data_IF_486971351709
#
_entry.id   IF_486971351709
#
_cell.length_a   1.000
_cell.length_b   1.000
_cell.length_c   1.000
_cell.angle_alpha   90.00
_cell.angle_beta   90.00
_cell.angle_gamma   90.00
#
_symmetry.space_group_name_H-M   'P 1'
#
loop_
_entity.id
_entity.type
_entity.pdbx_description
1 polymer ?
#
# COMPACT_ATOMS: atom_id res chain seq x y z
N UNK A 1 -68.13 -59.70 26.33
CA UNK A 1 -68.06 -59.06 25.57
C UNK A 1 -69.62 -58.65 25.60
N UNK A 2 -70.34 -57.64 25.29
CA UNK A 2 -69.63 -56.60 24.33
C UNK A 2 -69.57 -54.73 25.47
N UNK A 3 -68.53 -53.82 24.46
CA UNK A 3 -68.69 -52.71 24.81
C UNK A 3 -70.25 -51.83 24.49
N UNK A 4 -70.19 -50.44 25.33
CA UNK A 4 -70.23 -49.51 24.18
C UNK A 4 -70.39 -48.01 25.42
N UNK A 5 -69.57 -47.49 25.97
CA UNK A 5 -69.26 -45.94 25.08
C UNK A 5 -70.65 -44.70 26.15
N UNK A 6 -70.68 -44.49 26.13
CA UNK A 6 -71.09 -42.30 26.60
C UNK A 6 -70.08 -41.87 26.96
N UNK A 7 -69.45 -40.90 26.24
CA UNK A 7 -68.53 -40.08 26.69
C UNK A 7 -69.09 -37.92 26.60
N UNK A 8 -70.07 -37.44 26.71
CA UNK A 8 -70.59 -36.14 26.57
C UNK A 8 -69.48 -35.15 26.23
N UNK A 9 -70.73 -34.05 25.13
CA UNK A 9 -69.76 -32.80 24.80
C UNK A 9 -68.43 -32.09 25.49
N UNK A 10 -67.68 -31.90 24.29
CA UNK A 10 -66.99 -30.55 24.45
C UNK A 10 -66.72 -29.94 22.88
N UNK A 11 -67.64 -28.82 22.71
CA UNK A 11 -67.48 -27.90 21.31
C UNK A 11 -66.03 -27.60 20.64
N UNK A 12 -65.71 -27.79 19.57
CA UNK A 12 -64.62 -26.98 18.91
C UNK A 12 -64.87 -26.03 19.04
N UNK A 13 -63.81 -24.79 18.82
CA UNK A 13 -63.89 -23.40 18.61
C UNK A 13 -63.74 -23.65 17.25
N UNK A 14 -64.70 -22.00 16.35
CA UNK A 14 -65.61 -21.16 15.52
C UNK A 14 -64.11 -21.42 14.75
N UNK A 15 -63.66 -21.58 13.42
CA UNK A 15 -62.66 -21.12 12.26
C UNK A 15 -62.79 -19.57 12.14
N UNK A 16 -61.44 -19.45 11.51
CA UNK A 16 -61.46 -17.78 11.09
C UNK A 16 -61.69 -17.49 10.05
N UNK A 17 -62.45 -16.91 9.82
CA UNK A 17 -63.21 -16.03 8.36
C UNK A 17 -62.13 -16.04 7.64
N UNK A 18 -62.31 -16.78 6.38
CA UNK A 18 -61.84 -16.46 4.88
C UNK A 18 -61.79 -15.35 4.83
N UNK A 19 -60.76 -14.34 4.63
CA UNK A 19 -60.30 -12.95 4.32
C UNK A 19 -59.84 -13.03 2.68
N UNK A 20 -60.62 -12.62 1.86
CA UNK A 20 -60.73 -12.35 0.76
C UNK A 20 -59.65 -11.88 0.29
N UNK A 21 -58.75 -12.52 -0.83
CA UNK A 21 -57.94 -11.76 -0.84
C UNK A 21 -57.64 -10.69 -1.86
N UNK A 22 -58.69 -9.86 -2.03
CA UNK A 22 -59.30 -8.43 -2.28
C UNK A 22 -58.79 -7.32 -1.33
N UNK A 23 -58.76 -7.93 0.15
CA UNK A 23 -59.10 -6.87 0.92
C UNK A 23 -57.66 -6.63 1.81
N UNK A 24 -56.63 -7.84 1.44
CA UNK A 24 -55.07 -7.62 1.72
C UNK A 24 -54.35 -6.80 0.77
N UNK A 25 -55.23 -7.01 -0.67
CA UNK A 25 -54.33 -6.15 -1.36
C UNK A 25 -54.55 -4.83 -1.19
N UNK A 26 -55.95 -4.16 -0.90
CA UNK A 26 -56.11 -2.43 -0.76
C UNK A 26 -55.44 -2.72 0.63
N UNK A 27 -55.27 -3.44 1.68
CA UNK A 27 -54.54 -2.68 3.06
C UNK A 27 -53.22 -2.41 2.20
N UNK A 28 -52.57 -3.21 1.28
CA UNK A 28 -51.17 -3.58 1.24
C UNK A 28 -50.88 -2.15 0.25
N UNK A 29 -51.60 -1.91 -0.77
CA UNK A 29 -51.73 -0.47 -1.56
C UNK A 29 -51.81 0.72 -0.81
N UNK A 30 -53.10 0.56 0.02
CA UNK A 30 -53.01 1.74 1.17
C UNK A 30 -51.99 2.09 2.07
N UNK A 31 -51.24 0.71 2.85
CA UNK A 31 -49.77 1.40 3.41
C UNK A 31 -48.91 1.59 2.72
N UNK A 32 -48.56 1.23 1.21
CA UNK A 32 -47.57 1.78 0.13
C UNK A 32 -47.91 3.37 -0.20
N UNK A 33 -49.02 4.03 -0.05
CA UNK A 33 -49.30 5.03 0.04
C UNK A 33 -48.74 5.92 0.93
N UNK A 34 -49.12 5.27 2.12
CA UNK A 34 -48.85 6.18 3.18
C UNK A 34 -47.38 6.09 3.70
N UNK A 35 -47.11 5.11 3.38
CA UNK A 35 -45.13 4.83 3.23
C UNK A 35 -44.75 5.90 2.32
N UNK A 36 -44.93 5.98 1.20
CA UNK A 36 -44.80 7.15 -0.51
C UNK A 36 -44.96 8.56 0.41
N UNK A 37 -45.92 8.81 1.08
CA UNK A 37 -46.44 9.92 1.86
C UNK A 37 -45.23 10.64 3.15
N UNK A 38 -44.64 8.71 3.83
CA UNK A 38 -43.61 9.55 5.05
C UNK A 38 -42.62 9.81 4.03
N UNK A 39 -42.26 8.76 3.27
CA UNK A 39 -41.37 9.03 2.32
C UNK A 39 -40.62 10.31 1.69
N UNK A 40 -41.47 10.93 1.38
CA UNK A 40 -41.31 12.18 1.22
C UNK A 40 -41.61 13.46 2.07
N UNK A 41 -41.84 13.18 3.32
CA UNK A 41 -41.61 14.52 4.44
C UNK A 41 -40.50 14.18 5.52
N UNK A 42 -39.69 13.07 5.17
CA UNK A 42 -38.52 13.46 5.77
C UNK A 42 -37.02 12.57 4.88
N UNK A 43 -37.27 13.68 3.78
CA UNK A 43 -35.80 14.01 3.66
C UNK A 43 -35.26 14.99 3.91
N UNK A 44 -34.94 15.29 5.50
CA UNK A 44 -33.68 15.79 5.71
C UNK A 44 -32.46 15.71 4.64
N UNK A 45 -32.34 17.00 4.03
CA UNK A 45 -31.53 16.51 3.01
C UNK A 45 -29.65 16.44 3.91
N UNK A 46 -29.85 15.35 3.54
CA UNK A 46 -28.24 15.07 4.21
C UNK A 46 -28.18 16.05 2.95
N UNK A 47 -26.93 17.30 3.17
CA UNK A 47 -26.40 17.87 2.16
C UNK A 47 -25.30 17.11 1.86
N UNK A 48 -25.37 16.03 0.63
CA UNK A 48 -23.72 15.45 0.50
C UNK A 48 -22.79 16.59 -0.11
N UNK A 49 -21.83 16.92 1.36
CA UNK A 49 -20.68 18.03 1.63
C UNK A 49 -20.06 17.48 0.25
N UNK A 50 -20.13 18.25 -0.38
CA UNK A 50 -19.43 18.25 -1.62
C UNK A 50 -17.55 18.66 -1.04
N UNK A 51 -16.85 17.52 -1.38
CA UNK A 51 -15.18 17.56 -1.09
C UNK A 51 -14.84 19.00 -0.92
N UNK A 52 -13.89 19.44 -0.02
CA UNK A 52 -13.64 20.56 -0.05
C UNK A 52 -12.65 20.83 -1.19
N UNK A 53 -12.62 21.74 -1.51
CA UNK A 53 -11.83 22.43 -3.11
C UNK A 53 -9.85 22.05 -1.75
N UNK A 54 -8.83 21.52 -3.15
CA UNK A 54 -7.38 22.01 -2.77
C UNK A 54 -7.09 23.43 -1.93
N UNK A 55 -6.41 23.20 -1.25
CA UNK A 55 -5.95 24.42 -0.37
C UNK A 55 -4.51 24.84 -0.66
N UNK A 56 -3.94 25.60 -0.19
CA UNK A 56 -2.46 26.24 -1.03
C UNK A 56 -1.51 24.97 -0.75
N UNK A 57 -2.01 24.31 0.31
CA UNK A 57 -0.66 23.91 0.99
C UNK A 57 -0.91 22.17 -0.13
N UNK A 58 -2.28 22.03 -0.61
CA UNK A 58 -2.19 20.94 -1.62
C UNK A 58 -1.25 21.41 -2.69
N UNK A 59 -1.29 22.76 -3.34
CA UNK A 59 -0.60 22.96 -4.37
C UNK A 59 1.06 23.15 -4.44
N UNK A 60 0.95 24.03 -2.93
CA UNK A 60 2.67 23.97 -2.73
C UNK A 60 3.17 22.08 -2.60
N UNK A 61 2.65 21.58 -1.85
CA UNK A 61 2.90 20.03 -1.97
C UNK A 61 2.98 19.28 -3.33
N UNK A 62 2.35 19.72 -3.90
CA UNK A 62 1.81 19.06 -5.67
C UNK A 62 3.30 19.38 -6.65
N UNK A 63 3.50 21.02 -6.51
CA UNK A 63 4.91 21.77 -7.29
C UNK A 63 6.25 21.00 -6.33
N UNK A 64 6.44 20.99 -4.97
CA UNK A 64 7.45 20.44 -4.28
C UNK A 64 7.76 18.79 -4.76
N UNK A 65 6.00 18.42 -5.20
CA UNK A 65 7.12 16.96 -5.74
C UNK A 65 7.05 16.52 -7.25
N UNK A 66 6.38 17.55 -7.87
CA UNK A 66 6.81 17.78 -9.36
C UNK A 66 8.28 18.36 -10.15
N UNK A 67 8.83 19.51 -8.79
CA UNK A 67 10.42 19.86 -8.73
C UNK A 67 11.15 19.23 -8.34
N UNK A 68 10.65 18.24 -7.70
CA UNK A 68 11.79 17.43 -6.46
C UNK A 68 11.81 15.92 -7.35
N UNK A 69 10.97 15.89 -8.70
CA UNK A 69 11.00 14.51 -9.80
C UNK A 69 12.22 15.10 -10.72
N UNK A 70 12.05 16.45 -11.27
CA UNK A 70 12.82 16.88 -12.33
C UNK A 70 14.43 16.66 -12.21
N UNK A 71 15.20 16.46 -11.44
CA UNK A 71 16.61 16.47 -11.54
C UNK A 71 16.90 14.84 -11.94
N UNK A 72 16.40 13.64 -11.09
CA UNK A 72 16.20 12.53 -11.67
C UNK A 72 15.86 12.37 -13.02
N UNK A 73 14.72 12.92 -13.25
CA UNK A 73 14.12 13.02 -14.77
C UNK A 73 15.19 13.42 -15.82
N UNK A 74 15.61 14.15 -15.34
CA UNK A 74 16.75 14.86 -16.10
C UNK A 74 17.82 14.00 -16.32
N UNK A 75 18.37 13.82 -15.76
CA UNK A 75 19.57 12.52 -15.27
C UNK A 75 19.43 11.16 -16.59
N UNK A 76 18.02 10.74 -16.08
CA UNK A 76 17.52 9.60 -17.04
C UNK A 76 17.47 10.07 -18.57
N UNK A 77 16.79 10.87 -18.71
CA UNK A 77 16.54 11.26 -20.13
C UNK A 77 17.76 11.57 -20.92
N UNK A 78 18.64 12.13 -19.79
CA UNK A 78 19.95 12.33 -20.89
C UNK A 78 20.56 11.77 -21.03
N UNK A 79 20.59 10.40 -19.99
CA UNK A 79 21.61 8.82 -20.03
C UNK A 79 20.88 8.15 -21.28
N UNK A 80 19.65 8.02 -21.86
CA UNK A 80 18.60 7.54 -22.48
C UNK A 80 18.99 8.31 -23.98
N UNK A 81 19.34 9.68 -24.29
CA UNK A 81 19.71 10.34 -25.36
C UNK A 81 21.80 9.87 -25.49
N UNK A 82 21.94 9.25 -24.77
CA UNK A 82 23.63 9.08 -25.04
C UNK A 82 24.34 9.75 -23.70
N UNK A 83 24.00 10.58 -22.74
CA UNK A 83 24.71 11.77 -22.55
C UNK A 83 25.52 10.81 -21.21
N UNK A 84 26.98 10.81 -20.81
CA UNK A 84 27.76 10.39 -19.64
C UNK A 84 27.48 11.04 -18.69
N UNK A 85 26.51 12.34 -18.44
CA UNK A 85 26.67 12.95 -17.17
C UNK A 85 26.64 12.60 -15.84
N UNK A 86 27.79 12.90 -15.16
CA UNK A 86 27.76 11.85 -13.66
C UNK A 86 27.87 10.64 -14.03
N UNK A 87 28.32 9.97 -14.79
CA UNK A 87 29.16 8.56 -15.43
C UNK A 87 30.34 8.81 -15.30
N UNK A 88 31.60 7.90 -14.62
CA UNK A 88 32.85 8.27 -14.41
C UNK A 88 33.55 7.36 -15.49
N UNK A 89 34.30 7.82 -16.35
CA UNK A 89 34.86 6.91 -17.33
C UNK A 89 35.18 5.83 -17.22
N UNK A 90 35.80 4.99 -16.05
CA UNK A 90 35.50 3.59 -15.53
C UNK A 90 33.97 2.86 -15.21
N UNK A 91 33.34 3.74 -15.53
CA UNK A 91 31.49 3.04 -14.88
C UNK A 91 31.54 1.57 -15.94
N UNK A 92 31.28 0.77 -15.51
CA UNK A 92 30.60 -0.62 -16.25
C UNK A 92 29.11 -0.13 -16.51
N UNK A 93 28.91 1.25 -16.09
CA UNK A 93 27.42 1.58 -16.85
C UNK A 93 27.41 1.92 -18.70
N UNK A 94 29.03 2.14 -18.94
CA UNK A 94 29.30 2.42 -20.81
C UNK A 94 29.29 1.09 -20.96
N UNK A 95 29.16 -0.05 -20.38
CA UNK A 95 29.37 -1.36 -21.82
C UNK A 95 28.21 -1.64 -21.88
N UNK A 96 27.54 -1.73 -21.17
CA UNK A 96 25.59 -1.85 -21.83
C UNK A 96 24.82 -1.24 -22.10
N UNK A 97 24.58 -0.94 -23.11
CA UNK A 97 23.82 0.16 -23.56
C UNK A 97 22.52 0.00 -23.50
N UNK A 98 22.38 -1.17 -24.33
CA UNK A 98 19.99 -1.29 -24.86
C UNK A 98 19.95 -1.46 -23.45
N UNK A 99 19.88 -2.33 -22.79
CA UNK A 99 19.27 -2.81 -21.08
C UNK A 99 18.98 -2.01 -20.51
N UNK A 100 20.62 -1.20 -19.90
CA UNK A 100 20.77 0.06 -19.37
C UNK A 100 19.47 1.52 -19.87
N UNK A 101 19.78 1.67 -21.32
CA UNK A 101 18.84 2.69 -21.90
C UNK A 101 17.58 2.42 -21.35
N UNK A 102 17.04 0.58 -21.60
CA UNK A 102 15.35 0.14 -21.44
C UNK A 102 15.02 0.27 -20.04
N UNK A 103 16.12 -0.15 -19.01
CA UNK A 103 16.04 0.57 -17.50
C UNK A 103 15.60 1.90 -17.34
N UNK A 104 16.67 2.59 -17.74
CA UNK A 104 16.61 3.77 -17.41
C UNK A 104 14.75 4.64 -18.25
N UNK A 105 14.58 4.25 -19.70
CA UNK A 105 13.59 4.62 -20.31
C UNK A 105 12.30 4.25 -18.80
N UNK A 106 12.72 3.03 -18.46
CA UNK A 106 11.26 2.47 -17.64
C UNK A 106 11.31 3.12 -16.24
N UNK A 107 12.30 4.12 -15.68
CA UNK A 107 12.32 5.26 -14.27
C UNK A 107 11.96 6.33 -14.83
N UNK A 108 12.01 6.38 -16.34
CA UNK A 108 11.30 8.00 -16.92
C UNK A 108 9.64 7.78 -16.92
N UNK A 109 9.38 6.83 -17.34
CA UNK A 109 8.29 6.24 -17.27
C UNK A 109 7.85 6.42 -15.98
N UNK A 110 8.80 5.44 -14.77
CA UNK A 110 7.65 5.52 -13.18
C UNK A 110 7.50 6.92 -12.83
N UNK A 111 9.19 8.19 -12.76
CA UNK A 111 8.81 9.26 -12.52
C UNK A 111 7.56 10.36 -13.06
N UNK A 112 7.32 9.81 -14.71
CA UNK A 112 6.38 10.52 -15.43
C UNK A 112 5.24 10.37 -14.71
N UNK A 113 4.87 8.44 -14.30
CA UNK A 113 3.67 8.47 -13.42
C UNK A 113 3.10 9.02 -12.35
N UNK A 114 4.50 9.08 -11.50
CA UNK A 114 4.22 10.06 -10.30
C UNK A 114 3.65 11.95 -10.84
N UNK A 115 4.43 12.18 -11.51
CA UNK A 115 3.83 13.44 -12.16
C UNK A 115 2.38 13.70 -12.56
N UNK A 116 1.46 12.31 -12.80
CA UNK A 116 0.48 12.54 -13.27
C UNK A 116 -0.18 11.82 -12.39
N UNK A 117 -0.10 11.39 -10.77
CA UNK A 117 -0.59 11.16 -9.93
C UNK A 117 -0.90 12.51 -9.08
N UNK A 118 0.54 13.30 -8.95
CA UNK A 118 -0.24 14.50 -8.39
C UNK A 118 -0.87 15.56 -9.08
N UNK A 119 -1.01 15.21 -10.22
CA UNK A 119 -2.01 15.91 -10.80
C UNK A 119 -3.58 15.46 -10.76
N UNK A 120 -3.55 14.48 -10.73
CA UNK A 120 -4.62 13.27 -9.99
C UNK A 120 -5.31 14.13 -8.68
N UNK A 121 -4.27 13.92 -7.55
CA UNK A 121 -4.57 14.26 -5.97
C UNK A 121 -4.75 15.76 -5.81
N UNK A 122 -4.53 16.70 -7.12
CA UNK A 122 -4.33 18.08 -6.82
C UNK A 122 -5.60 18.87 -8.05
N UNK A 123 -5.76 18.18 -8.37
CA UNK A 123 -7.03 18.64 -10.06
C UNK A 123 -8.16 17.46 -9.62
N UNK A 124 -9.96 18.52 -9.97
CA UNK A 124 -10.48 18.26 -9.49
C UNK A 124 -11.25 16.56 -10.50
N UNK A 125 -10.51 15.95 -11.41
CA UNK A 125 -10.87 15.23 -12.19
C UNK A 125 -10.45 13.65 -11.53
N UNK A 126 -9.50 14.22 -10.30
CA UNK A 126 -9.28 12.75 -9.59
C UNK A 126 -10.07 12.53 -8.66
N UNK A 127 -10.82 13.32 -8.41
CA UNK A 127 -12.08 13.14 -7.50
C UNK A 127 -13.17 12.21 -8.15
N UNK A 128 -13.38 12.10 -9.53
CA UNK A 128 -13.70 11.08 -10.38
C UNK A 128 -13.15 9.92 -10.95
N UNK A 129 -11.49 9.60 -10.47
CA UNK A 129 -10.97 8.75 -10.93
C UNK A 129 -11.36 7.62 -9.80
N UNK A 130 -11.88 5.95 -10.65
CA UNK A 130 -11.44 5.22 -9.94
C UNK A 130 -10.74 5.16 -8.61
N UNK A 131 -10.98 4.63 -7.52
CA UNK A 131 -9.93 4.55 -6.38
C UNK A 131 -8.94 4.14 -6.33
N UNK A 132 -8.88 2.29 -7.05
CA UNK A 132 -7.79 1.62 -7.57
C UNK A 132 -6.53 2.67 -8.31
N UNK A 133 -7.22 2.94 -9.36
CA UNK A 133 -6.34 3.84 -10.20
C UNK A 133 -5.11 4.96 -9.58
N UNK A 134 -5.45 5.43 -8.17
CA UNK A 134 -4.85 6.37 -7.44
C UNK A 134 -4.07 5.55 -6.35
N UNK A 135 -4.72 4.86 -5.61
CA UNK A 135 -4.11 3.41 -4.46
C UNK A 135 -3.32 2.73 -4.49
N UNK A 136 -3.17 2.24 -6.00
CA UNK A 136 -2.24 1.13 -6.40
C UNK A 136 -1.06 2.11 -6.91
N UNK A 137 -1.13 2.78 -7.68
CA UNK A 137 0.06 4.12 -7.67
C UNK A 137 0.77 5.06 -7.05
N UNK A 138 0.49 4.71 -5.68
CA UNK A 138 0.80 5.79 -4.55
C UNK A 138 1.33 4.60 -3.80
N UNK A 139 0.73 3.26 -3.50
CA UNK A 139 1.53 2.29 -2.93
C UNK A 139 2.73 1.80 -3.67
N UNK A 140 2.61 1.72 -4.51
CA UNK A 140 4.34 1.53 -5.52
C UNK A 140 4.73 2.27 -4.93
N UNK A 141 4.62 3.99 -4.77
CA UNK A 141 5.38 5.04 -5.35
C UNK A 141 6.04 5.19 -3.51
N UNK A 142 5.02 5.25 -2.80
CA UNK A 142 5.19 5.06 -0.68
C UNK A 142 6.29 3.62 -0.89
N UNK A 143 5.55 2.72 -1.44
CA UNK A 143 6.29 1.63 -1.23
C UNK A 143 8.29 1.25 -1.85
N UNK A 144 8.35 1.72 -2.98
CA UNK A 144 9.51 2.23 -3.25
C UNK A 144 10.53 3.41 -2.88
N UNK A 145 10.27 4.47 -2.10
CA UNK A 145 10.89 5.61 -1.82
C UNK A 145 11.07 5.43 -0.36
N UNK A 146 10.44 4.43 0.25
CA UNK A 146 10.51 3.93 1.80
C UNK A 146 12.10 3.54 2.28
N UNK A 147 12.51 2.60 1.42
CA UNK A 147 13.64 2.38 1.44
C UNK A 147 14.92 3.70 1.45
N UNK A 148 14.66 4.61 0.22
CA UNK A 148 15.65 5.72 0.34
C UNK A 148 14.98 6.52 1.53
N UNK A 149 14.23 6.49 2.14
CA UNK A 149 13.69 7.65 2.90
C UNK A 149 14.23 7.02 4.36
N UNK A 150 14.73 6.15 4.32
CA UNK A 150 15.19 5.45 5.87
C UNK A 150 16.55 5.69 5.49
N UNK A 151 17.01 4.65 4.25
CA UNK A 151 18.37 4.35 4.43
C UNK A 151 19.55 5.40 3.98
N UNK A 152 19.12 6.17 3.13
CA UNK A 152 19.87 7.02 2.70
C UNK A 152 20.33 8.39 3.63
N UNK A 153 19.35 8.75 4.63
CA UNK A 153 19.82 9.27 5.97
C UNK A 153 20.62 8.74 6.68
N UNK A 154 20.39 7.48 6.89
CA UNK A 154 21.43 6.52 8.12
C UNK A 154 22.44 6.31 7.39
N UNK A 155 22.82 6.39 5.89
CA UNK A 155 24.12 6.04 5.25
C UNK A 155 24.81 7.41 5.39
N UNK A 156 24.23 8.46 5.51
CA UNK A 156 25.02 9.92 5.67
C UNK A 156 25.48 10.25 7.20
N UNK A 157 24.48 9.97 8.32
CA UNK A 157 24.72 9.58 9.14
C UNK A 157 26.23 8.43 9.89
N UNK A 158 25.90 7.43 9.30
CA UNK A 158 27.10 6.83 8.91
C UNK A 158 28.31 6.99 8.41
N UNK A 159 28.51 7.72 7.74
CA UNK A 159 29.38 8.42 6.99
C UNK A 159 30.21 9.31 8.10
N UNK A 160 29.11 10.65 8.54
CA UNK A 160 29.73 11.37 9.15
C UNK A 160 29.90 11.18 10.87
N UNK A 161 29.71 10.13 11.30
CA UNK A 161 30.21 9.30 12.13
C UNK A 161 31.40 8.45 11.88
N UNK A 162 31.91 8.36 11.15
CA UNK A 162 33.27 8.12 10.52
C UNK A 162 33.22 6.20 10.32
N UNK A 163 31.98 5.60 10.33
CA UNK A 163 31.71 4.35 9.99
C UNK A 163 32.08 3.99 8.23
N UNK A 164 31.73 5.23 7.48
CA UNK A 164 32.37 5.13 6.30
C UNK A 164 33.77 5.66 6.36
N UNK A 165 34.56 4.71 6.35
CA UNK A 165 36.42 5.42 6.21
C UNK A 165 35.53 6.32 5.02
N UNK A 166 36.85 7.56 5.36
CA UNK A 166 37.10 8.47 4.04
C UNK A 166 37.91 8.10 2.76
N UNK A 167 37.39 7.35 2.39
CA UNK A 167 37.99 6.20 0.85
C UNK A 167 36.94 5.63 0.62
N UNK A 168 35.74 6.08 0.25
CA UNK A 168 35.03 4.96 -0.77
C UNK A 168 35.44 4.55 -2.17
N UNK A 169 37.02 4.16 -2.40
CA UNK A 169 37.50 3.35 -3.19
C UNK A 169 37.61 1.78 -2.28
N UNK A 170 35.78 1.67 -2.31
CA UNK A 170 36.34 -0.02 -2.70
C UNK A 170 36.80 -0.02 -3.90
N UNK A 171 37.96 -0.66 -3.89
CA UNK A 171 38.83 -1.14 -5.03
C UNK A 171 37.53 -1.63 -6.15
N UNK A 172 36.77 -1.53 -6.43
CA UNK A 172 34.92 -1.59 -7.31
C UNK A 172 35.24 -0.16 -7.43
N UNK A 173 35.68 -0.23 -9.14
CA UNK A 173 35.12 1.11 -10.16
C UNK A 173 33.70 2.22 -9.77
N UNK A 174 34.02 3.78 -9.22
CA UNK A 174 32.63 4.16 -9.03
C UNK A 174 31.35 3.86 -10.13
N UNK A 175 30.50 3.64 -9.39
CA UNK A 175 29.27 3.60 -10.69
C UNK A 175 29.33 4.71 -11.07
N UNK A 176 28.43 5.84 -10.38
CA UNK A 176 28.14 7.51 -10.42
C UNK A 176 28.88 8.02 -9.84
N UNK A 177 29.08 9.35 -10.11
CA UNK A 177 29.52 10.62 -8.93
C UNK A 177 28.78 10.54 -7.86
N UNK A 178 29.19 10.75 -7.15
CA UNK A 178 29.06 11.22 -5.32
C UNK A 178 27.49 12.51 -5.51
N UNK A 179 27.67 13.43 -5.95
CA UNK A 179 26.87 14.34 -6.37
C UNK A 179 25.60 13.36 -6.98
N UNK A 180 25.57 12.72 -7.57
CA UNK A 180 24.66 12.13 -8.13
C UNK A 180 23.33 11.72 -7.25
N UNK A 181 24.08 10.47 -6.64
CA UNK A 181 22.92 10.13 -4.97
C UNK A 181 22.77 10.80 -4.24
N UNK A 182 23.48 12.34 -4.32
CA UNK A 182 23.31 13.55 -3.43
C UNK A 182 21.55 14.08 -4.08
N UNK A 183 21.60 14.32 -5.18
CA UNK A 183 20.53 15.25 -5.97
C UNK A 183 19.39 14.25 -6.08
N UNK A 184 19.92 12.94 -6.56
CA UNK A 184 18.73 11.92 -6.82
C UNK A 184 18.14 11.56 -5.73
N UNK A 185 18.94 11.16 -4.39
CA UNK A 185 17.91 10.75 -3.41
C UNK A 185 17.75 11.42 -2.02
N UNK A 186 18.33 12.81 -2.48
CA UNK A 186 17.39 14.26 -2.18
C UNK A 186 16.28 14.63 -2.73
N UNK A 187 16.17 14.64 -4.08
CA UNK A 187 14.83 14.94 -4.66
C UNK A 187 13.84 14.10 -4.32
N UNK A 188 14.20 12.61 -4.06
CA UNK A 188 13.83 11.19 -3.48
C UNK A 188 12.86 11.22 -2.49
N UNK A 189 13.56 11.73 -1.66
CA UNK A 189 12.98 12.04 -0.43
C UNK A 189 12.06 13.34 -0.07
N UNK A 190 12.54 14.46 -0.70
CA UNK A 190 11.45 15.55 -0.68
C UNK A 190 10.17 15.23 -1.48
N UNK A 191 10.01 14.56 -2.45
CA UNK A 191 9.00 13.71 -3.28
C UNK A 191 8.43 12.78 -2.30
N UNK A 192 8.76 11.41 -1.92
CA UNK A 192 8.18 11.11 -1.23
C UNK A 192 7.53 12.13 0.35
N UNK A 193 7.91 12.76 0.83
CA UNK A 193 7.50 13.44 1.99
C UNK A 193 6.35 14.46 0.89
N UNK A 194 6.61 15.52 0.39
CA UNK A 194 4.96 15.75 -0.46
C UNK A 194 3.95 15.19 -1.13
N UNK A 195 4.49 14.04 -1.49
CA UNK A 195 3.65 12.81 -2.24
C UNK A 195 2.36 12.70 -1.30
N UNK A 196 3.25 11.77 -0.29
CA UNK A 196 2.47 11.37 1.09
C UNK A 196 1.73 12.91 1.82
N UNK A 197 2.24 13.65 2.31
CA UNK A 197 1.61 14.84 2.57
C UNK A 197 0.12 15.12 1.66
N UNK A 198 0.17 15.41 0.43
CA UNK A 198 -0.84 14.99 -0.70
C UNK A 198 -1.74 14.21 -0.78
N UNK A 199 -1.38 12.80 -0.81
CA UNK A 199 -2.23 11.57 -0.71
C UNK A 199 -3.04 11.97 0.95
N UNK A 200 -1.89 12.30 1.66
CA UNK A 200 -3.00 12.18 3.22
C UNK A 200 -3.60 13.00 3.15
N UNK A 201 -3.84 14.59 2.85
CA UNK A 201 -4.93 15.40 2.62
C UNK A 201 -5.88 15.08 1.67
N UNK A 202 -5.47 14.27 0.22
CA UNK A 202 -6.59 14.19 -0.83
C UNK A 202 -7.26 12.82 -0.23
N UNK A 203 -6.91 11.97 0.67
CA UNK A 203 -7.91 10.84 1.32
C UNK A 203 -8.36 11.39 2.29
N UNK A 204 -8.18 12.48 3.16
CA UNK A 204 -9.04 13.07 4.06
C UNK A 204 -10.22 13.53 3.43
N UNK A 205 -10.26 13.92 2.32
CA UNK A 205 -11.25 14.99 2.11
C UNK A 205 -12.25 13.70 0.63
N UNK A 206 -11.53 12.68 -0.11
CA UNK A 206 -12.27 11.91 -0.61
C UNK A 206 -12.83 10.47 -0.24
N UNK A 207 -12.26 10.20 1.35
CA UNK A 207 -12.43 8.79 2.49
C UNK A 207 -12.73 9.57 3.45
N UNK A 208 -13.12 10.50 3.63
CA UNK A 208 -13.76 10.86 5.19
C UNK A 208 -14.46 10.14 5.66
N UNK A 209 -15.79 9.59 5.37
CA UNK A 209 -16.37 9.03 5.67
C UNK A 209 -16.16 7.13 6.09
N UNK A 210 -15.08 6.95 5.84
CA UNK A 210 -14.35 5.68 5.96
C UNK A 210 -13.18 5.34 6.99
N UNK A 211 -12.81 6.63 7.07
CA UNK A 211 -12.34 7.05 8.60
C UNK A 211 -12.75 7.48 9.36
N UNK A 212 -14.11 7.66 9.50
CA UNK A 212 -14.43 7.89 10.80
C UNK A 212 -15.27 7.21 11.34
N UNK A 213 -15.92 6.07 10.54
CA UNK A 213 -16.54 5.13 11.51
C UNK A 213 -15.50 3.91 12.79
N UNK A 214 -16.82 4.00 13.69
CA UNK A 214 -16.48 3.91 15.46
C UNK A 214 -16.29 2.30 15.20
N UNK A 215 -14.94 2.22 15.79
CA UNK A 215 -14.48 0.64 15.56
C UNK A 215 -14.99 -0.12 16.66
N UNK A 216 -16.75 -0.43 16.15
CA UNK A 216 -17.31 -1.27 17.43
C UNK A 216 -18.59 -2.14 16.93
N UNK A 217 -19.32 -1.08 15.52
CA UNK A 217 -20.55 -1.24 15.32
C UNK A 217 -21.02 -2.31 14.36
N UNK A 218 -20.16 -2.99 13.62
CA UNK A 218 -20.37 -3.97 12.77
C UNK A 218 -19.82 -5.06 12.76
N UNK A 219 -20.07 -6.79 13.02
CA UNK A 219 -19.15 -7.54 13.16
C UNK A 219 -18.87 -7.67 11.04
N UNK A 220 -17.63 -8.11 11.18
CA UNK A 220 -17.13 -8.22 9.75
C UNK A 220 -17.77 -9.65 9.24
N UNK A 221 -18.43 -9.77 8.10
CA UNK A 221 -19.14 -10.65 7.59
C UNK A 221 -18.22 -11.26 6.64
N UNK A 222 -16.97 -10.98 6.50
CA UNK A 222 -15.36 -11.32 5.94
C UNK A 222 -15.21 -12.46 6.64
N UNK A 223 -15.09 -13.87 5.67
CA UNK A 223 -14.34 -14.91 6.51
C UNK A 223 -13.12 -14.43 7.30
N UNK A 224 -13.81 -14.98 8.52
CA UNK A 224 -12.71 -14.95 9.73
C UNK A 224 -11.44 -15.87 9.45
N UNK A 225 -11.60 -17.18 8.25
CA UNK A 225 -10.39 -17.92 8.55
C UNK A 225 -9.50 -17.44 7.41
N UNK A 226 -9.94 -16.63 6.18
CA UNK A 226 -9.03 -15.88 5.21
C UNK A 226 -8.43 -15.11 5.77
N UNK A 227 -8.92 -14.01 6.93
CA UNK A 227 -8.18 -13.05 7.54
C UNK A 227 -6.49 -13.86 8.33
N UNK A 228 -7.25 -14.83 9.01
CA UNK A 228 -6.19 -15.96 9.32
C UNK A 228 -5.08 -16.98 8.61
N UNK A 229 -5.79 -17.14 7.66
CA UNK A 229 -4.69 -17.40 6.76
C UNK A 229 -3.69 -16.69 5.49
N UNK A 230 -3.95 -15.97 5.53
CA UNK A 230 -3.34 -14.38 5.34
C UNK A 230 -2.26 -14.17 6.37
N UNK A 231 -2.53 -13.97 7.67
CA UNK A 231 -1.81 -13.54 8.56
C UNK A 231 -0.86 -14.52 8.71
N UNK A 232 -1.06 -15.91 8.49
CA UNK A 232 -0.41 -17.33 8.94
C UNK A 232 0.60 -17.07 7.61
N UNK A 233 0.07 -16.23 6.32
CA UNK A 233 1.23 -16.81 5.27
C UNK A 233 2.18 -15.87 5.25
N UNK A 234 2.21 -14.89 6.31
CA UNK A 234 2.91 -13.38 6.62
C UNK A 234 3.74 -13.86 7.69
N UNK A 235 3.50 -14.62 8.63
CA UNK A 235 4.29 -15.16 9.80
C UNK A 235 4.88 -16.76 9.43
N UNK A 236 5.22 -17.37 7.80
CA UNK A 236 5.52 -18.42 7.86
C UNK A 236 6.40 -18.19 6.62
N UNK A 237 6.35 -16.70 6.03
CA UNK A 237 7.29 -16.70 4.67
C UNK A 237 8.31 -15.82 5.26
N UNK A 238 8.14 -14.50 6.72
CA UNK A 238 8.68 -13.39 6.82
C UNK A 238 10.34 -14.06 7.37
N UNK A 239 10.51 -15.31 8.33
CA UNK A 239 11.01 -15.92 8.90
C UNK A 239 12.31 -15.77 8.06
N UNK A 240 12.42 -16.19 7.08
CA UNK A 240 13.68 -16.67 6.12
C UNK A 240 13.40 -15.35 5.54
N UNK A 241 13.37 -14.63 5.16
CA UNK A 241 13.94 -13.13 4.30
C UNK A 241 14.62 -12.35 5.36
N UNK A 242 13.62 -12.38 6.79
CA UNK A 242 14.30 -11.35 8.03
C UNK A 242 15.39 -11.90 8.15
N UNK A 243 15.71 -13.27 9.15
CA UNK A 243 16.89 -13.64 9.21
C UNK A 243 17.84 -12.88 8.74
N UNK A 244 18.21 -13.55 7.36
CA UNK A 244 18.76 -12.91 6.33
C UNK A 244 19.11 -11.61 6.11
N UNK A 245 18.10 -10.74 6.24
CA UNK A 245 18.59 -8.92 5.84
C UNK A 245 19.13 -8.75 7.28
N UNK A 246 18.57 -9.44 8.75
CA UNK A 246 19.30 -9.20 9.75
C UNK A 246 20.85 -9.58 10.07
N UNK A 247 21.13 -10.44 9.27
CA UNK A 247 22.27 -11.06 9.12
C UNK A 247 23.70 -10.27 8.68
N UNK A 248 22.78 -9.90 7.04
CA UNK A 248 23.61 -8.99 6.21
C UNK A 248 23.23 -7.86 7.09
N UNK A 249 22.54 -6.68 7.66
CA UNK A 249 22.50 -5.71 8.43
C UNK A 249 23.66 -5.91 9.42
N UNK A 250 24.12 -7.11 10.16
CA UNK A 250 25.09 -7.37 11.37
C UNK A 250 26.07 -7.83 10.63
N UNK A 251 26.26 -7.70 9.48
CA UNK A 251 27.77 -7.79 8.70
C UNK A 251 28.48 -9.36 8.14
N UNK A 252 26.89 -10.01 8.12
CA UNK A 252 27.27 -11.60 7.26
C UNK A 252 27.63 -10.89 6.07
N UNK A 253 28.31 -12.11 5.68
CA UNK A 253 28.77 -11.93 4.20
C UNK A 253 27.94 -13.24 3.74
N UNK A 254 27.29 -13.69 3.85
CA UNK A 254 26.37 -15.05 3.60
C UNK A 254 25.71 -15.26 2.38
N UNK A 255 26.01 -15.59 1.17
CA UNK A 255 25.89 -15.98 -0.09
C UNK A 255 26.42 -14.44 -1.04
N UNK A 256 27.27 -13.80 -0.61
CA UNK A 256 27.49 -12.68 -0.88
C UNK A 256 29.33 -12.85 -1.21
N UNK A 257 29.70 -12.45 -2.22
CA UNK A 257 31.07 -12.35 -2.44
C UNK A 257 32.13 -11.94 -1.43
N UNK A 258 31.56 -11.16 -0.85
CA UNK A 258 32.71 -10.99 1.03
C UNK A 258 31.40 -10.15 1.82
N UNK A 259 31.85 -9.91 2.87
CA UNK A 259 31.25 -9.01 3.64
C UNK A 259 31.01 -7.34 3.34
N UNK A 260 29.48 -7.25 3.77
CA UNK A 260 28.88 -5.98 2.97
C UNK A 260 29.31 -4.76 3.29
N UNK A 261 29.44 -3.80 2.67
CA UNK A 261 29.66 -2.34 2.92
C UNK A 261 28.87 -1.78 3.95
N UNK A 262 29.11 -0.90 4.82
CA UNK A 262 28.23 -0.16 6.11
C UNK A 262 27.14 -0.06 5.18
N UNK A 263 26.93 0.81 3.99
CA UNK A 263 25.86 1.06 3.00
C UNK A 263 25.31 -0.06 2.75
N UNK A 264 25.61 -1.19 2.17
CA UNK A 264 24.63 -2.27 2.17
C UNK A 264 24.42 -2.78 3.59
N UNK A 265 24.57 -3.28 4.25
CA UNK A 265 24.03 -3.06 6.10
C UNK A 265 22.76 -2.26 6.16
N UNK A 266 22.99 -1.23 6.09
CA UNK A 266 21.90 -0.09 5.95
C UNK A 266 21.17 -0.32 5.41
N UNK A 267 20.77 -0.77 4.18
CA UNK A 267 19.98 -1.27 3.01
C UNK A 267 19.28 -2.51 3.83
N UNK A 268 20.16 -3.37 4.01
CA UNK A 268 19.40 -4.79 4.59
C UNK A 268 18.51 -4.84 5.88
N UNK A 269 19.23 -3.14 6.55
CA UNK A 269 18.95 -2.80 7.76
C UNK A 269 17.09 -1.91 7.38
N UNK A 270 16.77 -1.68 6.33
CA UNK A 270 16.02 -0.95 5.79
C UNK A 270 14.98 -2.17 5.61
N UNK A 271 15.46 -3.14 4.87
CA UNK A 271 14.50 -4.48 4.06
C UNK A 271 14.15 -5.01 5.58
N UNK A 272 14.58 -4.93 6.62
CA UNK A 272 14.10 -6.12 7.84
C UNK A 272 13.06 -5.17 8.20
N UNK A 273 13.42 -3.49 8.29
CA UNK A 273 12.35 -2.68 8.84
C UNK A 273 10.76 -3.13 8.29
N UNK A 274 11.32 -3.21 6.37
CA UNK A 274 10.21 -3.69 5.61
C UNK A 274 9.16 -4.29 6.19
N UNK A 275 9.93 -5.52 5.91
CA UNK A 275 9.53 -6.84 6.87
C UNK A 275 8.85 -6.86 7.82
N UNK A 276 9.44 -6.19 9.08
CA UNK A 276 8.62 -6.11 10.08
C UNK A 276 7.06 -5.31 10.15
N UNK A 277 7.17 -4.23 9.51
CA UNK A 277 5.88 -3.44 9.24
C UNK A 277 4.63 -4.32 8.53
N UNK A 278 5.23 -5.05 7.42
CA UNK A 278 4.06 -5.81 6.93
C UNK A 278 3.87 -7.20 7.79
N UNK A 279 4.41 -7.24 8.65
CA UNK A 279 3.76 -8.34 10.06
C UNK A 279 3.24 -7.24 10.58
N UNK A 280 3.62 -5.96 11.68
CA UNK A 280 2.88 -5.47 12.33
C UNK A 280 1.55 -5.01 11.64
N UNK A 281 1.75 -4.56 10.42
CA UNK A 281 0.55 -3.94 9.91
C UNK A 281 -0.76 -5.16 9.59
N UNK A 282 -0.31 -6.32 9.01
CA UNK A 282 -0.87 -7.69 9.08
C UNK A 282 -1.54 -8.04 10.06
N UNK A 283 -0.68 -8.15 11.08
CA UNK A 283 -1.15 -8.56 12.37
C UNK A 283 -2.25 -7.68 13.12
N UNK A 284 -2.06 -6.23 13.32
CA UNK A 284 -2.47 -5.31 13.77
C UNK A 284 -4.20 -4.83 12.90
N UNK A 285 -4.07 -5.31 11.89
CA UNK A 285 -5.41 -5.35 10.99
C UNK A 285 -6.42 -6.57 11.21
N UNK A 286 -5.89 -7.50 11.51
CA UNK A 286 -6.47 -8.91 11.55
C UNK A 286 -7.29 -9.22 13.47
N UNK A 287 -5.95 -8.82 14.18
CA UNK A 287 -6.11 -9.15 15.42
C UNK A 287 -6.91 -7.69 16.37
N UNK A 288 -7.76 -7.36 17.15
CA UNK A 288 -8.08 -6.76 18.32
C UNK A 288 -7.23 -5.46 18.97
N UNK A 289 -7.29 -4.56 18.10
CA UNK A 289 -6.26 -3.29 18.88
C UNK A 289 -6.28 -3.90 20.36
N UNK A 290 -5.48 -3.06 20.59
CA UNK A 290 -5.33 -2.23 21.85
C UNK A 290 -5.74 -1.29 22.08
N UNK A 291 -7.08 -0.95 23.28
CA UNK A 291 -8.15 0.43 23.00
C UNK A 291 -7.51 1.52 22.71
N UNK A 292 -5.92 1.82 22.96
CA UNK A 292 -4.97 3.03 22.76
C UNK A 292 -4.50 3.31 21.27
N UNK A 293 -4.39 1.99 20.51
CA UNK A 293 -4.11 2.36 19.04
C UNK A 293 -4.57 3.18 17.82
N UNK A 294 -4.73 4.29 17.96
CA UNK A 294 -5.45 4.49 16.50
C UNK A 294 -5.26 3.62 14.86
N UNK A 295 -6.42 3.70 14.06
CA UNK A 295 -5.87 2.84 13.47
C UNK A 295 -5.16 2.97 12.07
N UNK A 296 -4.77 4.34 11.96
CA UNK A 296 -3.37 4.59 10.80
C UNK A 296 -2.20 4.65 11.44
N UNK A 297 -1.99 3.62 13.00
CA UNK A 297 -0.86 3.24 12.71
C UNK A 297 -0.83 1.60 12.07
N UNK A 298 -1.40 0.64 12.41
CA UNK A 298 -1.53 -0.80 11.57
C UNK A 298 -1.64 -0.57 10.04
N UNK A 299 -2.65 0.16 9.65
CA UNK A 299 -3.04 0.79 8.32
C UNK A 299 -1.90 1.58 7.70
N UNK A 300 -1.42 2.35 8.19
CA UNK A 300 0.21 2.71 7.76
C UNK A 300 0.93 1.52 7.92
N UNK A 301 1.52 0.62 9.16
CA UNK A 301 2.17 -0.33 8.77
C UNK A 301 2.77 -1.14 7.65
N UNK A 302 0.88 -1.57 6.91
CA UNK A 302 0.56 -2.39 6.33
C UNK A 302 0.56 -1.83 4.73
N UNK A 303 0.38 -0.77 5.01
CA UNK A 303 0.50 -0.10 3.95
C UNK A 303 1.78 0.22 3.29
N UNK A 304 2.81 0.52 3.90
CA UNK A 304 3.99 0.92 3.62
C UNK A 304 5.19 -0.51 3.79
N UNK A 305 4.85 -0.85 5.06
CA UNK A 305 5.35 -2.70 4.79
C UNK A 305 5.48 -3.57 3.67
N UNK A 306 4.24 -3.29 3.29
CA UNK A 306 3.52 -4.44 2.14
C UNK A 306 4.64 -3.89 0.89
N UNK A 307 3.92 -2.82 0.71
CA UNK A 307 4.80 -1.77 -0.76
C UNK A 307 6.15 -1.96 -0.86
N UNK A 308 6.73 -1.46 0.22
CA UNK A 308 8.61 -1.88 -0.04
C UNK A 308 8.78 -3.25 -0.39
N UNK A 309 8.20 -4.26 0.59
CA UNK A 309 8.68 -5.23 0.76
C UNK A 309 8.49 -6.11 -0.59
N UNK A 310 6.99 -5.52 -1.36
CA UNK A 310 6.88 -6.03 -2.59
C UNK A 310 7.96 -5.45 -3.95
N UNK A 311 7.73 -3.91 -3.82
CA UNK A 311 8.16 -2.95 -5.12
C UNK A 311 9.66 -3.09 -4.88
N UNK A 312 10.08 -2.72 -3.67
CA UNK A 312 11.89 -2.87 -3.70
C UNK A 312 12.03 -4.35 -4.14
N UNK A 313 11.65 -5.56 -3.83
CA UNK A 313 12.02 -6.66 -4.09
C UNK A 313 11.62 -7.51 -5.23
N UNK A 314 10.55 -6.55 -6.25
CA UNK A 314 10.18 -6.85 -7.69
C UNK A 314 11.51 -6.20 -8.33
N UNK A 315 11.57 -4.84 -8.26
CA UNK A 315 12.61 -3.76 -8.63
C UNK A 315 14.49 -4.52 -8.79
N UNK A 316 14.28 -4.84 -7.88
CA UNK A 316 15.80 -6.01 -7.69
C UNK A 316 16.02 -7.42 -8.50
N UNK A 317 14.80 -7.77 -8.13
CA UNK A 317 14.88 -9.28 -9.31
C UNK A 317 14.53 -8.90 -10.98
N UNK A 318 14.49 -7.91 -11.27
CA UNK A 318 14.79 -7.03 -12.70
C UNK A 318 15.60 -7.74 -13.32
N UNK A 319 16.87 -7.20 -13.18
CA UNK A 319 18.18 -7.16 -13.15
C UNK A 319 18.77 -8.74 -13.33
N UNK A 320 18.28 -9.74 -12.10
CA UNK A 320 18.67 -10.73 -11.78
C UNK A 320 18.31 -11.90 -13.02
N UNK A 321 17.25 -11.46 -13.29
CA UNK A 321 15.80 -12.39 -14.16
C UNK A 321 16.03 -11.89 -15.69
N UNK A 322 16.76 -10.19 -16.21
CA UNK A 322 17.03 -10.23 -17.50
C UNK A 322 18.22 -10.40 -17.74
N UNK A 323 19.22 -11.20 -17.06
CA UNK A 323 20.96 -11.39 -17.32
C UNK A 323 21.05 -10.09 -16.94
N UNK A 324 20.47 -9.22 -16.81
CA UNK A 324 21.75 -7.72 -16.66
C UNK A 324 22.34 -7.70 -16.09
N UNK A 325 22.42 -8.63 -14.86
CA UNK A 325 22.97 -8.58 -13.36
C UNK A 325 24.52 -9.62 -13.45
N UNK A 326 24.44 -10.15 -14.97
CA UNK A 326 25.72 -11.00 -15.23
C UNK A 326 25.31 -12.32 -14.75
N UNK A 327 26.59 -12.93 -15.20
CA UNK A 327 26.18 -14.37 -14.60
C UNK A 327 26.71 -14.82 -13.09
N UNK A 328 26.71 -13.81 -12.60
CA UNK A 328 27.33 -13.66 -10.70
C UNK A 328 26.09 -14.01 -10.17
N UNK A 329 25.11 -13.63 -10.55
CA UNK A 329 23.77 -13.88 -9.33
C UNK A 329 24.01 -15.11 -8.34
N UNK A 330 24.60 -14.75 -6.85
CA UNK A 330 24.09 -15.62 -5.70
C UNK A 330 22.82 -15.99 -5.71
N UNK A 331 22.36 -17.46 -5.63
CA UNK A 331 21.03 -17.91 -5.52
C UNK A 331 20.79 -17.46 -4.25
N UNK A 332 21.34 -17.33 -3.14
CA UNK A 332 20.62 -16.88 -1.81
C UNK A 332 20.04 -15.85 -1.93
N UNK A 333 20.25 -14.31 -2.46
CA UNK A 333 20.42 -13.11 -2.74
C UNK A 333 19.00 -13.58 -3.45
N UNK A 334 18.83 -14.14 -4.62
CA UNK A 334 17.88 -14.39 -5.28
C UNK A 334 16.56 -14.74 -4.70
N UNK A 335 16.52 -16.12 -3.83
CA UNK A 335 16.10 -16.42 -3.17
C UNK A 335 15.45 -15.49 -2.28
N UNK A 336 15.86 -14.62 -1.53
CA UNK A 336 15.68 -13.68 -0.47
C UNK A 336 14.63 -12.61 -0.95
N UNK A 337 15.11 -12.24 -2.23
CA UNK A 337 13.88 -10.83 -3.24
C UNK A 337 12.71 -11.87 -3.63
N UNK A 338 12.63 -12.75 -3.69
CA UNK A 338 11.35 -13.91 -4.23
C UNK A 338 10.86 -13.96 -2.94
N UNK A 339 11.39 -14.42 -1.99
CA UNK A 339 10.42 -14.78 -0.22
C UNK A 339 9.86 -13.51 -0.17
N UNK A 340 10.91 -12.13 -0.10
CA UNK A 340 9.87 -11.09 0.18
C UNK A 340 9.12 -10.82 -0.76
N UNK A 341 8.63 -10.87 -2.14
CA UNK A 341 8.08 -10.51 -2.83
C UNK A 341 6.94 -11.45 -3.01
N UNK A 342 6.84 -12.34 -2.01
CA UNK A 342 5.81 -13.22 -1.54
C UNK A 342 4.95 -12.95 -0.27
N UNK A 343 5.63 -12.31 0.59
CA UNK A 343 5.46 -12.05 2.01
C UNK A 343 4.81 -10.18 1.73
N UNK A 344 5.31 -9.28 0.69
CA UNK A 344 4.77 -8.21 0.39
C UNK A 344 3.33 -8.58 -0.68
N UNK A 345 3.53 -9.27 -1.26
CA UNK A 345 2.37 -9.98 -1.48
C UNK A 345 0.71 -10.22 -1.13
N UNK A 346 1.00 -11.21 -0.19
CA UNK A 346 0.20 -12.13 1.05
C UNK A 346 -0.16 -10.45 1.80
N UNK A 347 1.09 -9.81 2.63
CA UNK A 347 0.63 -8.76 3.38
C UNK A 347 -0.46 -7.41 2.36
N UNK A 348 -0.24 -6.89 1.05
CA UNK A 348 -0.82 -6.49 0.58
C UNK A 348 -2.37 -7.16 -0.08
N UNK A 349 -2.64 -8.39 -0.01
CA UNK A 349 -4.07 -8.92 0.29
C UNK A 349 -4.29 -8.96 1.05
N UNK A 350 -3.96 -9.16 2.28
CA UNK A 350 -4.80 -8.86 3.69
C UNK A 350 -5.18 -7.19 3.94
N UNK A 351 -4.25 -6.02 3.47
CA UNK A 351 -4.52 -5.26 3.37
C UNK A 351 -5.96 -4.59 2.63
N UNK A 352 -5.60 -5.28 1.40
CA UNK A 352 -7.13 -4.64 0.25
C UNK A 352 -8.07 -5.76 0.69
N UNK A 353 -7.88 -6.66 1.10
CA UNK A 353 -9.18 -7.52 2.04
C UNK A 353 -10.23 -6.58 3.35
N UNK A 354 -8.90 -6.08 3.84
CA UNK A 354 -9.62 -5.65 4.68
C UNK A 354 -10.58 -3.82 4.75
N UNK A 355 -9.42 -3.24 3.33
CA UNK A 355 -10.06 -2.41 3.09
C UNK A 355 -11.53 -2.48 2.39
N UNK A 356 -11.43 -3.74 1.89
CA UNK A 356 -12.52 -3.77 1.07
C UNK A 356 -14.02 -4.36 2.02
N UNK A 357 -14.23 -5.24 2.69
CA UNK A 357 -14.94 -5.54 4.10
C UNK A 357 -15.07 -3.92 5.00
N UNK A 358 -14.04 -2.98 5.02
CA UNK A 358 -14.47 -1.44 5.10
C UNK A 358 -15.76 -0.56 4.21
N UNK A 359 -15.02 -0.79 2.88
CA UNK A 359 -15.79 0.24 2.31
C UNK A 359 -17.45 -0.36 2.18
N UNK A 360 -17.79 -1.82 2.45
CA UNK A 360 -18.97 -2.57 2.12
C UNK A 360 -19.51 -2.29 3.30
N UNK A 361 -19.23 -2.49 4.35
CA UNK A 361 -19.72 -1.69 6.21
C UNK A 361 -20.12 -0.33 5.89
N UNK A 362 -19.55 0.83 5.24
CA UNK A 362 -19.79 2.12 5.15
C UNK A 362 -20.99 2.20 3.86
N UNK A 363 -20.94 1.46 3.20
CA UNK A 363 -21.77 1.61 2.15
C UNK A 363 -23.38 1.25 2.55
N UNK A 364 -22.95 0.11 3.74
CA UNK A 364 -24.83 -0.12 4.40
C UNK A 364 -24.87 0.39 5.64
N UNK A 365 -23.83 0.91 6.09
CA UNK A 365 -24.13 2.22 7.18
C UNK A 365 -25.57 3.32 6.44
N UNK A 366 -24.61 3.79 5.44
CA UNK A 366 -25.64 5.13 4.93
C UNK A 366 -27.14 4.64 4.26
N UNK A 367 -27.19 2.74 4.45
CA UNK A 367 -28.55 2.43 3.88
C UNK A 367 -29.79 2.31 4.97
N UNK A 368 -29.27 2.36 5.89
CA UNK A 368 -30.32 2.28 7.24
C UNK A 368 -30.56 3.27 8.12
#
# INVERSE_FOLDING_TARGET
MPRLTLRADLRPPLSPARRSRFTVVEEVAANAAREAESMTSDHGTAVLRSPAPPGRLDHVAAWVAALACLPYLTLKAAWVAGSSLGIPPESPLLDHTLVLRLANAGTVVMDGAVIVLVLLLVRPWGLRAPGWLLLVPVWIATGLLLPIVLGYPAQLVAGALGAGGSGSTSDAEPFLDSWVFAVVYGGFIVQALALTTLFLRYAGRRWAGVARGRPGQFRPDGSRAASRLLVAGVLVLTPFPLALQLAWAAGSGAGLDGPGSVDSRVVAATHACSLLLAVAGTLGLAWRRPRRLPLAAPLGAAWLGSGATLCWALWMLLPMVTGAAGDQTSALPLLVHVARTLVGAVAGVALLGFLRTRTGQAGAAESV
#
